data_IF_083043768697
#
_entry.id   IF_083043768697
#
_cell.length_a   1.000
_cell.length_b   1.000
_cell.length_c   1.000
_cell.angle_alpha   90.00
_cell.angle_beta   90.00
_cell.angle_gamma   90.00
#
_symmetry.space_group_name_H-M   'P 1'
#
loop_
_entity.id
_entity.type
_entity.pdbx_description
1 polymer ?
#
# COMPACT_ATOMS: atom_id res chain seq x y z
N UNK A 1 26.95 -0.96 -3.44
CA UNK A 1 26.01 0.06 -2.74
C UNK A 1 24.92 -0.59 -1.88
N UNK A 2 25.05 -0.70 -0.49
CA UNK A 2 24.76 -1.12 0.26
C UNK A 2 23.56 -0.28 0.87
N UNK A 3 22.44 -0.46 0.94
CA UNK A 3 21.40 0.27 1.52
C UNK A 3 21.68 -0.07 2.96
N UNK A 4 21.70 1.09 3.66
CA UNK A 4 21.89 0.76 5.23
C UNK A 4 20.10 0.29 5.36
N UNK A 5 20.15 -0.34 5.99
CA UNK A 5 17.98 -0.94 6.36
C UNK A 5 18.26 -0.12 7.60
N UNK A 6 17.59 0.96 7.42
CA UNK A 6 16.76 1.61 8.62
C UNK A 6 15.73 0.98 9.15
N UNK A 7 15.75 0.18 10.59
CA UNK A 7 14.51 0.01 11.00
C UNK A 7 13.43 0.50 10.33
N UNK A 8 12.89 -0.15 9.55
CA UNK A 8 11.68 0.74 9.19
C UNK A 8 10.36 0.78 10.71
N UNK A 9 9.94 2.25 10.45
CA UNK A 9 8.89 2.84 11.09
C UNK A 9 7.33 1.49 11.37
N UNK A 10 7.94 0.88 10.45
CA UNK A 10 6.31 -0.35 10.09
C UNK A 10 6.24 0.01 8.61
N UNK A 11 5.47 -0.43 8.13
CA UNK A 11 4.95 -0.29 6.41
C UNK A 11 3.69 -0.17 6.59
N UNK A 12 2.84 1.35 5.66
CA UNK A 12 1.63 1.21 5.17
C UNK A 12 1.51 0.04 3.69
N UNK A 13 0.71 -0.28 3.76
CA UNK A 13 0.14 -0.91 2.90
C UNK A 13 -1.35 0.02 2.33
N UNK A 14 -1.05 -0.05 1.25
CA UNK A 14 -2.67 0.73 0.18
C UNK A 14 -3.30 -0.53 -0.11
N UNK A 15 -4.19 -1.23 0.21
CA UNK A 15 -5.49 -1.79 -0.51
C UNK A 15 -6.18 -0.98 -1.87
N UNK A 16 -6.99 -2.21 -2.28
CA UNK A 16 -7.41 -1.40 -3.57
C UNK A 16 -8.37 -0.55 -3.53
N UNK A 17 -8.91 -0.17 -2.29
CA UNK A 17 -9.62 1.18 -1.87
C UNK A 17 -9.19 2.20 -1.45
N UNK A 18 -8.04 1.88 -0.89
CA UNK A 18 -7.26 3.04 0.09
C UNK A 18 -6.27 3.41 -1.68
N UNK A 19 -6.04 2.52 -2.28
CA UNK A 19 -5.04 3.26 -3.73
C UNK A 19 -6.09 3.92 -5.02
N UNK A 20 -7.40 3.60 -4.74
CA UNK A 20 -8.01 3.79 -6.01
C UNK A 20 -8.77 5.46 -4.92
N UNK A 21 -8.99 5.58 -3.65
CA UNK A 21 -9.05 6.58 -3.40
C UNK A 21 -7.76 8.06 -3.32
N UNK A 22 -6.31 7.22 -2.89
CA UNK A 22 -5.12 8.00 -3.22
C UNK A 22 -5.11 8.95 -4.64
N UNK A 23 -5.67 7.92 -5.61
CA UNK A 23 -5.79 8.54 -6.90
C UNK A 23 -6.31 9.68 -7.36
N UNK A 24 -7.43 9.49 -6.60
CA UNK A 24 -8.59 10.87 -6.52
C UNK A 24 -8.33 11.83 -5.44
N UNK A 25 -7.08 11.53 -4.98
CA UNK A 25 -6.79 12.51 -3.50
C UNK A 25 -7.56 12.88 -2.53
N UNK A 26 -8.37 11.60 -2.09
CA UNK A 26 -9.40 11.62 -1.27
C UNK A 26 -8.31 12.42 0.16
N UNK A 27 -9.56 12.68 0.99
CA UNK A 27 -8.90 13.83 2.17
C UNK A 27 -8.61 12.73 2.88
N UNK A 28 -9.68 11.75 3.31
CA UNK A 28 -9.45 10.75 4.21
C UNK A 28 -8.03 9.81 4.14
N UNK A 29 -7.52 9.82 2.94
CA UNK A 29 -6.33 8.24 2.37
C UNK A 29 -5.13 9.46 2.23
N UNK A 30 -5.36 10.49 1.64
CA UNK A 30 -4.34 11.64 1.76
C UNK A 30 -3.44 11.97 2.87
N UNK A 31 -4.10 12.10 4.06
CA UNK A 31 -3.48 11.67 5.50
C UNK A 31 -2.28 10.44 5.59
N UNK A 32 -2.53 9.63 5.18
CA UNK A 32 -1.95 7.97 5.80
C UNK A 32 -1.15 8.49 5.09
N UNK A 33 -0.25 8.62 3.84
CA UNK A 33 1.34 8.98 3.31
C UNK A 33 2.07 9.92 4.03
N UNK A 34 1.46 11.06 4.57
CA UNK A 34 1.73 12.18 5.23
C UNK A 34 2.35 11.26 6.48
N UNK A 35 1.59 10.66 7.21
CA UNK A 35 1.82 10.41 8.91
C UNK A 35 2.92 8.88 8.52
N UNK A 36 3.11 7.99 7.00
CA UNK A 36 3.76 7.58 6.85
C UNK A 36 5.02 7.77 6.69
N UNK A 37 5.03 9.02 6.43
CA UNK A 37 6.19 9.81 5.84
C UNK A 37 7.23 10.35 7.41
N UNK A 38 5.96 10.58 8.25
CA UNK A 38 6.57 11.25 9.43
C UNK A 38 7.17 10.54 10.30
N UNK A 39 6.77 8.99 10.44
CA UNK A 39 6.87 7.82 11.19
C UNK A 39 7.97 6.97 10.64
N UNK A 40 8.64 7.65 9.61
CA UNK A 40 9.87 6.56 8.26
C UNK A 40 8.70 5.35 8.06
N UNK A 41 7.64 5.11 7.92
CA UNK A 41 7.13 3.85 7.10
C UNK A 41 7.35 3.84 6.02
N UNK A 42 7.87 2.71 5.31
CA UNK A 42 7.62 2.83 3.73
C UNK A 42 5.89 2.61 3.34
N UNK A 43 5.68 3.50 2.21
CA UNK A 43 4.53 3.11 1.90
C UNK A 43 4.09 1.88 0.45
N UNK A 44 3.84 1.36 0.31
CA UNK A 44 4.10 -0.23 -0.37
C UNK A 44 2.29 0.05 -0.99
N UNK A 45 2.18 -1.04 -2.22
CA UNK A 45 0.78 -1.60 -2.99
C UNK A 45 1.46 -2.75 -2.98
N UNK A 46 0.57 -4.05 -3.24
CA UNK A 46 1.00 -5.07 -4.52
C UNK A 46 0.52 -5.21 -6.17
N UNK A 47 1.36 -5.80 -6.69
CA UNK A 47 1.22 -6.04 -8.06
C UNK A 47 -0.38 -6.59 -8.32
N UNK A 48 -1.08 -7.23 -7.55
CA UNK A 48 -1.84 -7.88 -7.60
C UNK A 48 -3.40 -6.79 -7.44
N UNK A 49 -3.29 -5.76 -6.49
CA UNK A 49 -3.60 -4.64 -6.64
C UNK A 49 -3.97 -3.86 -7.18
N UNK A 50 -2.72 -4.00 -8.70
CA UNK A 50 -2.92 -2.85 -9.47
C UNK A 50 -3.77 -3.55 -10.50
N UNK A 51 -4.18 -4.88 -11.09
CA UNK A 51 -5.01 -5.20 -11.76
C UNK A 51 -6.54 -4.71 -10.97
N UNK A 52 -7.05 -4.43 -9.80
CA UNK A 52 -7.92 -4.09 -9.52
C UNK A 52 -8.22 -2.62 -9.65
N UNK A 53 -6.98 -1.55 -9.89
CA UNK A 53 -7.43 -0.28 -9.42
C UNK A 53 -7.65 0.11 -11.33
N UNK A 54 -6.31 -0.49 -11.95
CA UNK A 54 -6.12 -0.18 -13.55
C UNK A 54 -7.35 -0.77 -14.80
N UNK A 55 -7.91 0.46 -14.98
CA UNK A 55 -9.06 0.26 -15.76
C UNK A 55 -9.44 1.76 -17.02
N UNK A 56 -9.95 1.20 -17.93
CA UNK A 56 -10.09 1.93 -19.04
C UNK A 56 -10.35 2.89 -18.77
N UNK A 57 -11.10 3.87 -17.79
CA UNK A 57 -11.72 5.03 -17.12
C UNK A 57 -10.57 5.68 -16.04
N UNK A 58 -9.39 5.26 -15.45
CA UNK A 58 -8.51 5.43 -14.84
C UNK A 58 -7.98 6.94 -15.58
N UNK A 59 -7.65 7.74 -14.69
CA UNK A 59 -6.76 9.12 -15.12
C UNK A 59 -5.48 8.78 -14.48
N UNK A 60 -4.78 8.02 -15.59
CA UNK A 60 -3.83 7.35 -15.93
C UNK A 60 -2.27 8.73 -15.30
N UNK A 61 -2.64 9.80 -15.47
CA UNK A 61 -1.19 10.41 -15.40
C UNK A 61 -1.37 10.33 -13.05
N UNK A 62 -2.25 11.09 -12.52
CA UNK A 62 -2.66 10.48 -11.99
C UNK A 62 -2.46 9.48 -10.85
N UNK A 63 -2.82 8.27 -11.59
CA UNK A 63 -2.37 6.66 -10.99
C UNK A 63 -0.41 6.70 -11.19
N UNK A 64 -0.26 7.40 -12.27
CA UNK A 64 1.38 7.32 -12.18
C UNK A 64 2.07 8.08 -11.24
N UNK A 65 1.84 9.44 -10.91
CA UNK A 65 1.76 10.41 -9.87
C UNK A 65 2.17 9.65 -8.60
N UNK A 66 1.18 8.66 -8.00
CA UNK A 66 0.70 8.76 -6.88
C UNK A 66 1.58 7.05 -6.88
N UNK A 67 1.34 5.74 -8.12
CA UNK A 67 2.78 5.08 -7.84
C UNK A 67 4.03 5.65 -7.65
N UNK A 68 4.63 6.41 -8.20
CA UNK A 68 6.12 7.06 -7.97
C UNK A 68 6.44 7.40 -6.52
N UNK A 69 5.30 7.77 -5.48
CA UNK A 69 5.20 7.55 -4.40
C UNK A 69 5.88 6.18 -3.27
N UNK A 70 5.33 5.03 -4.02
CA UNK A 70 5.29 4.36 -3.34
C UNK A 70 6.05 2.54 -4.11
N UNK A 71 6.20 1.97 -3.19
CA UNK A 71 6.99 0.64 -4.00
C UNK A 71 6.00 -0.10 -4.32
N UNK A 72 5.68 -1.21 -5.28
CA UNK A 72 4.63 -1.86 -5.79
C UNK A 72 5.73 -3.50 -5.36
N UNK A 73 5.29 -4.02 -4.65
CA UNK A 73 5.98 -5.28 -3.76
C UNK A 73 5.20 -6.30 -5.05
N UNK A 74 5.83 -7.39 -5.37
CA UNK A 74 5.77 -8.60 -5.91
C UNK A 74 4.87 -9.85 -4.87
N UNK A 75 3.80 -10.71 -5.08
CA UNK A 75 3.49 -11.02 -4.64
C UNK A 75 3.83 -12.89 -4.69
N UNK A 76 3.80 -13.55 -3.69
CA UNK A 76 4.70 -14.51 -3.81
C UNK A 76 3.62 -15.79 -2.76
N UNK A 77 2.77 -15.26 -1.96
CA UNK A 77 1.48 -15.99 -1.62
C UNK A 77 0.06 -15.48 -1.92
N UNK A 78 -0.95 -15.59 -2.11
CA UNK A 78 -2.09 -15.21 -2.50
C UNK A 78 -3.06 -16.17 -1.22
N UNK A 79 -3.82 -15.75 -0.39
CA UNK A 79 -4.44 -16.83 0.36
C UNK A 79 -5.86 -15.66 0.58
N UNK A 80 -7.00 -16.22 0.99
CA UNK A 80 -8.66 -15.99 1.48
C UNK A 80 -8.72 -16.71 3.02
N UNK A 81 -7.98 -17.55 3.24
CA UNK A 81 -8.20 -17.85 4.17
C UNK A 81 -7.46 -17.76 5.43
N UNK A 82 -8.74 -17.17 6.34
CA UNK A 82 -8.07 -16.52 7.80
C UNK A 82 -6.83 -17.07 8.57
N UNK A 83 -7.00 -18.75 9.13
CA UNK A 83 -6.17 -19.14 9.36
C UNK A 83 -4.66 -18.92 8.85
N UNK A 84 -4.60 -19.04 7.99
CA UNK A 84 -3.30 -18.89 6.93
C UNK A 84 -3.03 -17.20 6.99
N UNK A 85 -3.98 -15.79 7.38
CA UNK A 85 -3.48 -14.93 7.59
C UNK A 85 -2.99 -14.85 8.80
N UNK A 86 -4.04 -15.75 9.82
CA UNK A 86 -3.13 -15.43 11.40
C UNK A 86 -1.86 -15.66 11.39
N UNK A 87 -1.31 -17.30 10.64
CA UNK A 87 -0.59 -17.27 10.69
C UNK A 87 0.73 -16.32 10.39
N UNK A 88 0.12 -16.41 8.89
CA UNK A 88 1.32 -15.06 7.82
C UNK A 88 1.53 -13.85 8.76
N UNK A 89 0.91 -13.27 9.34
CA UNK A 89 0.80 -11.83 9.72
C UNK A 89 0.63 -11.64 11.16
N UNK A 90 0.41 -12.41 12.10
CA UNK A 90 -0.19 -12.65 13.54
C UNK A 90 -0.44 -11.46 14.30
N UNK A 91 0.00 -10.94 14.94
CA UNK A 91 -0.35 -9.31 15.43
C UNK A 91 0.62 -8.57 14.78
N UNK A 92 0.93 -8.38 14.02
CA UNK A 92 1.73 -7.43 12.97
C UNK A 92 1.45 -6.74 11.91
N UNK A 93 0.51 -7.04 11.71
CA UNK A 93 -1.04 -6.29 10.91
C UNK A 93 -1.75 -5.23 11.48
N UNK A 94 -2.15 -4.21 11.37
CA UNK A 94 -3.53 -3.33 11.87
C UNK A 94 -4.02 -2.80 10.59
N UNK A 95 -5.21 -2.89 10.70
CA UNK A 95 -6.41 -2.50 9.39
C UNK A 95 -6.38 -1.16 9.84
N UNK A 96 -6.96 -0.34 9.05
CA UNK A 96 -7.21 0.92 9.55
C UNK A 96 -8.21 1.32 8.11
N UNK A 97 -9.44 1.37 8.23
CA UNK A 97 -10.65 1.64 7.40
C UNK A 97 -10.41 3.50 7.02
N UNK A 98 -11.05 3.53 6.01
CA UNK A 98 -11.02 4.96 5.06
C UNK A 98 -12.50 5.13 4.72
#
# INVERSE_FOLDING_TARGET
MTRTSATPGGTLVLDGEGLAKAVLRDRDVTRWPALAAADDMRVITSAATLVEVVHPRIRRPALEWTLSRMVVELVTILTSDPDDLMTLCGSRAAVAKV
#
